data_IF_568846127166
#
_entry.id   IF_568846127166
#
_cell.length_a   1.000
_cell.length_b   1.000
_cell.length_c   1.000
_cell.angle_alpha   90.00
_cell.angle_beta   90.00
_cell.angle_gamma   90.00
#
_symmetry.space_group_name_H-M   'P 1'
#
loop_
_entity.id
_entity.type
_entity.pdbx_description
1 polymer ?
#
# COMPACT_ATOMS: atom_id res chain seq x y z
N UNK A 1 70.21 -7.32 -7.02
CA UNK A 1 70.86 -5.95 -7.88
C UNK A 1 70.29 -4.87 -8.21
N UNK A 2 70.13 -3.66 -8.64
CA UNK A 2 70.93 -2.75 -7.70
C UNK A 2 71.34 -1.89 -8.40
N UNK A 3 70.77 -0.50 -8.46
CA UNK A 3 71.06 1.40 -8.79
C UNK A 3 71.52 1.34 -10.24
N UNK A 4 71.51 2.24 -10.39
CA UNK A 4 70.79 3.76 -10.41
C UNK A 4 71.67 4.72 -11.71
N UNK A 5 71.04 5.76 -11.98
CA UNK A 5 71.18 6.86 -12.05
C UNK A 5 70.13 7.55 -12.93
N UNK A 6 69.37 8.67 -12.94
CA UNK A 6 69.24 9.79 -11.67
C UNK A 6 69.61 11.42 -12.96
N UNK A 7 68.70 12.22 -13.47
CA UNK A 7 68.78 13.22 -13.26
C UNK A 7 68.08 14.08 -12.96
N UNK A 8 68.48 15.08 -11.58
CA UNK A 8 67.94 16.38 -11.19
C UNK A 8 67.02 17.40 -12.14
N UNK A 9 66.59 18.37 -11.42
CA UNK A 9 66.09 19.84 -10.89
C UNK A 9 65.06 20.36 -10.53
N UNK A 10 65.25 20.45 -9.54
CA UNK A 10 64.33 21.29 -8.53
C UNK A 10 64.05 22.78 -8.73
N UNK A 11 63.53 23.62 -7.84
CA UNK A 11 62.01 24.17 -7.92
C UNK A 11 61.72 25.82 -8.13
N UNK A 12 60.38 25.83 -7.77
CA UNK A 12 59.63 27.34 -7.23
C UNK A 12 58.72 27.85 -7.61
N UNK A 13 57.61 28.12 -7.22
CA UNK A 13 56.55 29.42 -7.19
C UNK A 13 55.10 29.03 -6.89
N UNK A 14 54.69 29.38 -5.52
CA UNK A 14 53.70 29.75 -5.04
C UNK A 14 52.81 30.36 -5.83
N UNK A 15 51.57 30.89 -5.93
CA UNK A 15 50.35 32.22 -5.89
C UNK A 15 49.03 31.42 -5.74
N UNK A 16 48.26 31.42 -4.29
CA UNK A 16 47.25 31.83 -3.69
C UNK A 16 46.18 32.31 -5.54
N UNK A 17 45.35 32.36 -5.54
CA UNK A 17 43.75 32.97 -5.65
C UNK A 17 42.39 31.96 -5.00
N UNK A 18 41.87 32.73 -4.31
CA UNK A 18 40.79 32.53 -3.63
C UNK A 18 39.42 33.04 -4.47
N UNK A 19 38.53 32.42 -5.53
CA UNK A 19 37.39 32.81 -5.84
C UNK A 19 36.31 32.55 -5.19
N UNK A 20 35.73 33.17 -4.46
CA UNK A 20 34.81 33.82 -4.19
C UNK A 20 33.01 32.95 -3.74
N UNK A 21 32.25 32.77 -3.22
CA UNK A 21 31.18 32.41 -3.38
C UNK A 21 30.23 33.40 -3.24
N UNK A 22 28.96 33.73 -3.81
CA UNK A 22 28.11 34.99 -3.30
C UNK A 22 27.05 34.49 -2.76
N UNK A 23 27.00 35.52 -1.14
CA UNK A 23 25.59 35.26 -0.41
C UNK A 23 24.53 36.18 -0.88
N UNK A 24 23.28 35.50 -0.29
CA UNK A 24 22.13 36.42 -0.84
C UNK A 24 21.60 37.95 -0.24
N UNK A 25 21.50 38.48 -1.52
CA UNK A 25 20.80 40.34 -1.38
C UNK A 25 19.43 39.99 -0.65
N UNK A 26 19.20 40.47 0.56
CA UNK A 26 18.04 41.09 0.83
C UNK A 26 17.71 42.35 0.12
N UNK A 27 16.56 42.57 0.50
CA UNK A 27 15.48 43.58 -0.40
C UNK A 27 14.68 44.04 0.40
N UNK A 28 14.66 45.34 1.09
CA UNK A 28 13.55 45.83 1.93
C UNK A 28 11.87 46.36 1.52
N UNK A 29 11.24 46.08 1.96
CA UNK A 29 10.22 46.55 1.50
C UNK A 29 10.33 48.09 1.64
N UNK A 30 9.71 48.92 0.75
CA UNK A 30 9.44 50.16 0.58
C UNK A 30 8.04 51.12 -0.04
N UNK A 31 7.01 51.11 0.61
CA UNK A 31 5.88 51.70 0.57
C UNK A 31 5.45 52.96 -0.17
N UNK A 32 5.42 53.51 -1.20
CA UNK A 32 4.83 54.72 -1.65
C UNK A 32 3.23 54.57 -2.19
N UNK A 33 2.29 54.99 -2.20
CA UNK A 33 1.15 55.24 -2.70
C UNK A 33 1.14 56.41 -3.58
N UNK A 34 0.84 56.55 -5.29
CA UNK A 34 -0.13 57.74 -5.45
C UNK A 34 -0.45 57.28 -6.54
N UNK A 35 -1.69 57.81 -6.83
CA UNK A 35 -3.02 57.65 -7.48
C UNK A 35 -2.40 58.29 -9.09
N UNK A 36 -3.08 57.92 -10.21
CA UNK A 36 -3.66 58.71 -11.26
C UNK A 36 -4.72 58.09 -11.61
N UNK A 37 -5.79 58.78 -12.41
CA UNK A 37 -7.13 57.69 -12.71
C UNK A 37 -6.88 57.83 -14.16
N UNK A 38 -7.67 56.71 -14.75
CA UNK A 38 -8.00 56.94 -15.78
C UNK A 38 -9.25 55.71 -16.03
N UNK A 39 -10.38 56.11 -16.77
CA UNK A 39 -12.04 56.06 -16.63
C UNK A 39 -12.22 54.40 -18.12
N UNK A 40 -12.40 53.69 -17.65
CA UNK A 40 -13.02 53.00 -18.59
C UNK A 40 -14.05 51.82 -18.13
N UNK A 41 -15.23 52.10 -18.31
CA UNK A 41 -16.68 51.46 -18.15
C UNK A 41 -16.46 49.76 -18.36
N UNK A 42 -16.42 48.43 -17.89
CA UNK A 42 -16.21 47.14 -18.40
C UNK A 42 -17.48 47.16 -17.07
N UNK A 43 -18.67 46.42 -17.71
CA UNK A 43 -19.83 46.33 -17.15
C UNK A 43 -19.15 44.64 -16.47
N UNK A 44 -20.09 44.75 -15.06
CA UNK A 44 -19.38 43.75 -14.45
C UNK A 44 -20.56 42.87 -14.29
N UNK A 45 -20.48 41.44 -14.87
CA UNK A 45 -21.40 40.21 -14.54
C UNK A 45 -21.13 39.62 -13.43
N UNK A 46 -22.15 39.35 -12.46
CA UNK A 46 -21.90 38.89 -11.49
C UNK A 46 -21.09 37.02 -12.00
N UNK A 47 -19.88 37.51 -10.48
CA UNK A 47 -19.22 36.38 -10.56
C UNK A 47 -20.06 34.94 -10.23
N UNK A 48 -19.78 34.34 -11.09
CA UNK A 48 -20.16 32.93 -10.65
C UNK A 48 -19.18 32.49 -9.94
N UNK A 49 -19.35 32.02 -8.75
CA UNK A 49 -18.05 31.26 -7.57
C UNK A 49 -18.37 30.17 -8.14
N UNK A 50 -17.42 29.95 -9.18
CA UNK A 50 -17.57 28.75 -10.22
C UNK A 50 -16.61 27.63 -9.26
N UNK A 51 -18.06 26.39 -8.80
CA UNK A 51 -17.15 25.00 -7.81
C UNK A 51 -16.69 24.61 -8.96
N UNK A 52 -15.32 24.47 -8.73
CA UNK A 52 -14.86 23.50 -9.45
C UNK A 52 -15.30 21.78 -9.96
N UNK A 53 -14.95 21.57 -11.03
CA UNK A 53 -15.33 20.11 -10.94
C UNK A 53 -14.89 18.89 -10.11
N UNK A 54 -15.65 17.64 -9.83
CA UNK A 54 -14.92 17.06 -8.77
C UNK A 54 -13.40 16.62 -9.32
N UNK A 55 -13.72 16.43 -10.88
CA UNK A 55 -12.34 15.81 -11.15
C UNK A 55 -11.52 17.17 -11.63
N UNK A 56 -11.29 18.29 -11.05
CA UNK A 56 -10.33 19.56 -11.05
C UNK A 56 -9.90 19.21 -9.78
N UNK A 57 -10.86 19.00 -8.96
CA UNK A 57 -10.98 18.96 -7.14
C UNK A 57 -10.18 18.25 -6.63
N UNK A 58 -10.04 16.77 -7.17
CA UNK A 58 -9.04 15.67 -6.87
C UNK A 58 -8.20 15.26 -8.10
N UNK A 59 -7.54 16.07 -8.44
CA UNK A 59 -6.71 16.06 -9.46
C UNK A 59 -5.59 15.67 -8.91
N UNK A 60 -4.84 16.05 -7.65
CA UNK A 60 -3.44 16.48 -6.95
C UNK A 60 -4.50 16.05 -5.75
N UNK A 61 -3.58 15.49 -4.52
CA UNK A 61 -4.28 15.37 -3.26
C UNK A 61 -3.11 15.76 -2.39
N UNK A 62 -2.68 16.81 -1.71
CA UNK A 62 -1.78 17.23 -0.99
C UNK A 62 -1.41 16.70 0.31
N UNK A 63 -0.11 16.16 0.98
CA UNK A 63 -0.88 15.52 2.47
C UNK A 63 -1.10 16.34 3.31
N UNK A 64 -2.24 16.02 4.28
CA UNK A 64 -2.94 16.97 5.20
C UNK A 64 -2.88 16.23 6.49
N UNK A 65 -2.26 15.27 6.66
CA UNK A 65 -2.03 14.61 8.10
C UNK A 65 -0.76 14.64 8.88
N UNK A 66 -0.50 14.74 9.85
CA UNK A 66 0.37 14.32 11.05
C UNK A 66 0.59 13.59 11.78
N UNK A 67 -1.00 12.98 11.78
CA UNK A 67 -0.87 12.09 12.83
C UNK A 67 -2.08 11.03 12.53
N UNK A 68 -1.70 9.70 12.74
CA UNK A 68 -3.04 8.29 12.33
C UNK A 68 -4.25 8.60 12.74
N UNK A 69 -4.31 9.23 14.04
CA UNK A 69 -5.69 9.93 14.42
C UNK A 69 -6.76 10.93 14.00
N UNK A 70 -5.92 11.67 12.91
CA UNK A 70 -6.18 12.55 11.92
C UNK A 70 -6.85 11.70 10.65
N UNK A 71 -5.98 11.00 10.42
CA UNK A 71 -6.29 9.80 9.13
C UNK A 71 -7.36 9.16 9.88
N UNK A 72 -7.74 8.58 10.77
CA UNK A 72 -8.65 7.65 11.62
C UNK A 72 -10.02 8.68 11.54
N UNK A 73 -9.61 9.89 11.84
CA UNK A 73 -10.78 11.00 12.36
C UNK A 73 -11.20 11.42 10.81
N UNK A 74 -10.71 11.16 10.00
CA UNK A 74 -10.88 11.81 8.21
C UNK A 74 -11.60 10.90 7.76
N UNK A 75 -11.05 9.56 8.51
CA UNK A 75 -11.41 8.17 7.69
C UNK A 75 -13.24 8.48 7.84
N UNK A 76 -13.16 8.18 9.08
CA UNK A 76 -15.02 8.29 10.12
C UNK A 76 -15.61 9.54 9.33
N UNK A 77 -14.85 10.39 9.12
CA UNK A 77 -16.01 11.74 8.82
C UNK A 77 -16.54 11.52 7.70
N UNK A 78 -15.62 11.15 6.58
CA UNK A 78 -16.31 10.60 5.58
C UNK A 78 -16.91 10.00 5.31
N UNK A 79 -17.07 9.15 6.57
CA UNK A 79 -17.80 7.72 6.54
C UNK A 79 -17.77 6.17 5.60
N UNK A 80 -16.25 6.88 5.28
CA UNK A 80 -15.66 5.08 5.31
C UNK A 80 -15.84 4.45 6.40
N UNK A 81 -16.86 3.56 6.85
CA UNK A 81 -16.54 2.51 8.39
C UNK A 81 -16.25 1.66 7.96
N UNK A 82 -15.64 0.75 6.73
CA UNK A 82 -15.39 0.23 6.53
C UNK A 82 -14.67 -0.21 4.93
N UNK A 83 -13.10 -1.02 4.49
CA UNK A 83 -13.02 -0.99 3.21
C UNK A 83 -12.75 -2.24 2.62
N UNK A 84 -12.15 -2.43 1.50
CA UNK A 84 -11.53 -4.12 1.31
C UNK A 84 -10.08 -3.92 0.96
N UNK A 85 -9.43 -4.61 1.19
CA UNK A 85 -7.70 -4.81 0.43
C UNK A 85 -7.56 -6.03 -0.29
N UNK A 86 -6.72 -5.34 -1.19
CA UNK A 86 -6.05 -6.70 -2.32
C UNK A 86 -4.78 -6.23 -2.31
N UNK A 87 -3.89 -7.15 -2.24
CA UNK A 87 -2.84 -7.16 -2.28
C UNK A 87 -1.95 -8.19 -3.47
N UNK A 88 -0.90 -6.69 -3.97
CA UNK A 88 0.06 -7.50 -5.09
C UNK A 88 1.10 -7.45 -4.13
N UNK A 89 1.98 -8.58 -5.15
CA UNK A 89 3.49 -9.01 -4.78
C UNK A 89 4.23 -8.99 -6.03
N UNK A 90 5.19 -8.08 -6.50
CA UNK A 90 5.72 -7.87 -7.08
C UNK A 90 7.23 -9.66 -6.99
N UNK A 91 7.06 -10.84 -8.07
CA UNK A 91 8.73 -11.33 -8.15
C UNK A 91 9.06 -10.96 -9.57
N UNK A 92 9.91 -10.14 -9.87
CA UNK A 92 10.69 -9.68 -10.63
C UNK A 92 11.85 -9.71 -10.52
N UNK A 93 12.89 -10.10 -11.25
CA UNK A 93 14.12 -10.38 -11.11
C UNK A 93 15.02 -9.34 -10.76
N UNK A 94 14.41 -8.24 -10.69
CA UNK A 94 15.37 -7.05 -9.90
C UNK A 94 15.38 -7.14 -8.83
N UNK A 95 14.33 -7.90 -7.77
CA UNK A 95 14.52 -8.45 -6.61
C UNK A 95 16.12 -8.79 -6.22
N UNK A 96 16.74 -9.69 -7.17
CA UNK A 96 17.93 -10.12 -6.98
C UNK A 96 19.30 -9.15 -6.51
N UNK A 97 18.83 -7.73 -7.12
CA UNK A 97 20.04 -6.75 -6.97
C UNK A 97 19.50 -5.59 -6.47
N UNK A 98 18.30 -5.38 -6.42
CA UNK A 98 17.64 -4.25 -5.34
C UNK A 98 17.86 -4.36 -3.69
N UNK A 99 18.34 -5.42 -3.78
CA UNK A 99 18.83 -5.47 -1.96
C UNK A 99 20.34 -5.07 -1.97
N UNK A 100 20.92 -4.48 -2.87
CA UNK A 100 22.27 -4.43 -2.65
C UNK A 100 22.52 -3.54 -1.10
N UNK A 101 22.24 -2.24 -1.06
CA UNK A 101 21.87 -1.34 -0.01
C UNK A 101 21.89 -2.16 1.24
N UNK A 102 20.21 -1.92 1.09
CA UNK A 102 19.11 -2.32 2.14
C UNK A 102 19.10 -3.69 2.25
N UNK A 103 19.42 -4.21 1.95
CA UNK A 103 19.86 -5.95 2.43
C UNK A 103 20.99 -6.56 2.44
N UNK A 104 22.13 -5.89 2.34
CA UNK A 104 23.14 -6.82 2.49
C UNK A 104 23.38 -7.71 1.61
N UNK A 105 23.44 -7.32 0.06
CA UNK A 105 23.63 -8.12 -1.45
C UNK A 105 22.64 -9.06 -1.33
N UNK A 106 21.88 -9.30 -0.20
CA UNK A 106 20.86 -10.72 -0.58
C UNK A 106 19.28 -10.28 -1.44
N UNK A 107 19.36 -11.13 -2.16
CA UNK A 107 17.36 -10.76 -2.79
C UNK A 107 16.65 -10.38 -1.76
N UNK A 108 15.99 -9.65 -2.22
CA UNK A 108 14.81 -8.64 -1.32
C UNK A 108 13.55 -9.98 -0.81
N UNK A 109 13.86 -11.20 -1.98
CA UNK A 109 12.91 -11.92 -1.49
C UNK A 109 13.65 -13.82 -0.77
N UNK A 110 14.46 -13.13 -0.74
CA UNK A 110 15.51 -13.96 -0.01
C UNK A 110 14.94 -14.67 1.24
N UNK A 111 14.48 -15.81 1.75
CA UNK A 111 14.02 -16.28 2.60
C UNK A 111 15.18 -16.79 3.41
N UNK A 112 14.97 -16.80 4.73
CA UNK A 112 15.90 -17.19 6.11
C UNK A 112 15.41 -16.45 7.33
N UNK A 113 16.40 -16.84 8.56
CA UNK A 113 15.71 -16.66 9.69
C UNK A 113 15.50 -15.42 10.28
N UNK A 114 15.81 -14.39 9.33
CA UNK A 114 15.42 -12.82 9.59
C UNK A 114 14.27 -12.24 8.67
N UNK A 115 12.95 -11.66 8.64
CA UNK A 115 12.24 -11.41 7.41
C UNK A 115 13.00 -10.32 6.87
N UNK A 116 12.70 -10.88 4.94
CA UNK A 116 12.92 -10.25 4.51
C UNK A 116 12.34 -8.61 4.07
N UNK A 117 12.61 -7.57 3.20
CA UNK A 117 11.67 -6.86 3.01
C UNK A 117 10.06 -6.58 2.61
N UNK A 118 9.78 -7.75 1.85
CA UNK A 118 8.59 -8.03 1.88
C UNK A 118 7.88 -8.68 2.87
N UNK A 119 8.44 -9.52 3.65
CA UNK A 119 7.36 -10.07 5.10
C UNK A 119 7.66 -9.21 6.06
N UNK A 120 7.80 -8.31 6.05
CA UNK A 120 8.24 -7.00 7.27
C UNK A 120 7.47 -6.23 6.69
N UNK A 121 7.09 -5.85 5.04
CA UNK A 121 6.28 -5.10 4.82
C UNK A 121 4.64 -5.61 4.55
N UNK A 122 4.58 -6.98 4.32
CA UNK A 122 3.55 -8.02 4.88
C UNK A 122 3.01 -7.55 6.11
N UNK A 123 3.55 -7.94 7.46
CA UNK A 123 3.64 -8.21 8.57
C UNK A 123 3.16 -6.64 9.09
N UNK A 124 3.86 -5.26 8.79
CA UNK A 124 3.19 -4.21 8.75
C UNK A 124 1.87 -3.49 8.23
N UNK A 125 2.08 -3.95 6.98
CA UNK A 125 0.47 -4.12 6.67
C UNK A 125 -0.46 -4.34 6.88
N UNK A 126 -0.48 -5.81 7.62
CA UNK A 126 -1.21 -6.38 8.33
C UNK A 126 -1.74 -5.68 9.31
N UNK A 127 -0.88 -5.27 10.34
CA UNK A 127 -1.22 -4.53 12.10
C UNK A 127 -1.75 -3.10 11.69
N UNK A 128 -1.27 -2.78 10.07
CA UNK A 128 -1.89 -1.22 10.52
C UNK A 128 -3.04 -1.09 9.38
N UNK A 129 -2.87 -1.66 8.07
CA UNK A 129 -4.43 -1.55 7.41
C UNK A 129 -5.46 -2.58 7.68
N UNK A 130 -4.85 -4.05 7.93
CA UNK A 130 -6.27 -4.58 8.03
C UNK A 130 -7.40 -4.59 9.56
N UNK A 131 -6.72 -3.94 10.29
CA UNK A 131 -8.29 -2.90 10.95
C UNK A 131 -9.72 -2.33 10.22
N UNK A 132 -8.89 -1.60 8.98
CA UNK A 132 -9.85 -1.01 8.41
C UNK A 132 -10.28 -2.02 7.25
N UNK A 133 -10.16 -3.28 7.01
CA UNK A 133 -10.52 -4.18 6.09
C UNK A 133 -11.97 -4.90 6.93
N UNK A 134 -12.70 -4.74 5.66
CA UNK A 134 -14.28 -5.41 6.29
C UNK A 134 -14.49 -6.76 6.39
N UNK A 135 -13.71 -7.86 6.20
CA UNK A 135 -14.07 -9.15 6.43
C UNK A 135 -12.91 -10.19 6.63
N UNK A 136 -11.43 -9.64 6.75
CA UNK A 136 -10.30 -10.09 6.55
C UNK A 136 -10.02 -11.05 5.65
N UNK A 137 -10.42 -11.15 4.51
CA UNK A 137 -10.58 -11.38 3.19
C UNK A 137 -10.09 -10.84 2.15
N UNK A 138 -8.65 -11.46 1.83
CA UNK A 138 -7.37 -10.95 1.14
C UNK A 138 -7.19 -11.25 0.14
N UNK A 139 -7.97 -10.89 -1.15
CA UNK A 139 -7.41 -11.24 -2.43
C UNK A 139 -5.62 -11.46 -2.41
N UNK A 140 -4.79 -12.06 -2.71
CA UNK A 140 -3.55 -11.85 -2.90
C UNK A 140 -3.03 -12.51 -4.26
N UNK A 141 -2.51 -11.77 -5.12
CA UNK A 141 -1.73 -11.53 -6.50
C UNK A 141 0.00 -11.81 -6.53
N UNK A 142 0.28 -12.73 -7.30
CA UNK A 142 2.13 -12.40 -7.82
C UNK A 142 1.82 -12.33 -9.16
N UNK A 143 2.82 -11.26 -9.40
CA UNK A 143 3.05 -11.07 -10.57
C UNK A 143 4.46 -10.89 -11.07
N UNK A 144 5.05 -11.20 -12.54
CA UNK A 144 6.84 -10.78 -13.20
C UNK A 144 7.44 -11.71 -12.43
N UNK A 145 6.58 -13.26 -12.31
CA UNK A 145 7.60 -14.33 -11.98
C UNK A 145 7.51 -15.12 -13.64
N UNK A 146 8.59 -16.05 -13.97
CA UNK A 146 8.34 -16.53 -14.97
C UNK A 146 7.20 -17.42 -15.72
N UNK A 147 6.21 -17.25 -15.39
CA UNK A 147 4.66 -18.06 -15.36
C UNK A 147 3.79 -16.72 -15.55
N UNK A 148 4.23 -15.46 -14.86
CA UNK A 148 3.38 -14.26 -15.80
C UNK A 148 3.63 -13.52 -16.25
N UNK A 149 5.17 -12.98 -16.17
CA UNK A 149 5.56 -11.84 -17.16
C UNK A 149 5.36 -10.83 -16.80
N UNK A 150 5.03 -9.83 -17.84
CA UNK A 150 4.30 -8.62 -17.15
C UNK A 150 2.77 -8.60 -18.12
N UNK A 151 2.20 -9.97 -18.43
CA UNK A 151 1.03 -10.00 -19.04
C UNK A 151 -0.22 -10.41 -18.44
N UNK A 152 0.23 -11.27 -16.83
CA UNK A 152 -0.39 -11.77 -15.89
C UNK A 152 -0.56 -11.75 -14.75
N UNK A 153 -1.21 -12.21 -14.35
CA UNK A 153 -1.24 -12.43 -12.23
C UNK A 153 -1.59 -14.27 -12.25
N UNK A 154 -0.79 -14.61 -11.07
CA UNK A 154 -1.39 -15.77 -10.79
C UNK A 154 -1.40 -15.60 -9.02
N UNK A 155 -3.10 -16.52 -8.49
CA UNK A 155 -3.21 -16.29 -7.59
C UNK A 155 -2.81 -17.02 -6.45
N UNK A 156 -2.48 -16.72 -5.00
CA UNK A 156 -2.12 -17.49 -3.65
C UNK A 156 -2.55 -18.53 -3.53
N UNK A 157 -3.86 -18.61 -3.87
CA UNK A 157 -4.83 -20.14 -3.65
C UNK A 157 -4.57 -20.74 -5.03
N UNK A 158 -4.88 -21.80 -5.33
CA UNK A 158 -5.05 -22.44 -6.49
C UNK A 158 -6.36 -22.50 -7.16
N UNK A 159 -7.41 -22.37 -6.01
CA UNK A 159 -8.90 -22.03 -6.29
C UNK A 159 -8.98 -20.51 -6.63
N UNK A 160 -8.15 -19.84 -6.52
CA UNK A 160 -8.69 -18.08 -6.49
C UNK A 160 -9.60 -17.98 -5.09
N UNK A 161 -9.43 -18.49 -3.91
CA UNK A 161 -10.03 -17.84 -2.89
C UNK A 161 -9.15 -17.25 -2.34
N UNK A 162 -9.34 -15.98 -1.24
CA UNK A 162 -8.53 -15.08 -0.49
C UNK A 162 -8.19 -15.97 0.34
N UNK A 163 -7.18 -15.28 1.24
CA UNK A 163 -6.23 -15.03 2.02
C UNK A 163 -7.39 -15.07 3.40
N UNK A 164 -7.22 -15.59 4.81
CA UNK A 164 -7.81 -15.51 5.35
C UNK A 164 -6.74 -14.34 6.64
N UNK A 165 -6.68 -13.17 6.53
CA UNK A 165 -5.81 -12.12 7.11
C UNK A 165 -4.58 -12.18 6.60
N UNK A 166 -3.05 -11.48 7.01
CA UNK A 166 -2.38 -11.23 7.12
C UNK A 166 -1.46 -12.63 7.19
N UNK A 167 -1.53 -13.42 8.36
CA UNK A 167 -0.84 -14.69 8.91
C UNK A 167 -0.93 -16.06 7.56
N UNK A 168 -2.21 -15.75 6.96
CA UNK A 168 -1.87 -16.58 6.02
C UNK A 168 -1.56 -16.03 4.84
N UNK A 169 -1.28 -15.06 4.49
CA UNK A 169 -0.77 -14.30 3.28
C UNK A 169 0.75 -14.52 3.35
N UNK A 170 1.47 -14.34 4.56
CA UNK A 170 2.50 -14.71 4.83
C UNK A 170 3.64 -16.02 4.63
N UNK A 171 2.32 -16.74 4.88
CA UNK A 171 2.51 -18.15 4.97
C UNK A 171 2.58 -18.94 3.79
N UNK A 172 1.19 -18.53 2.81
CA UNK A 172 1.71 -18.72 1.29
C UNK A 172 2.67 -17.74 0.52
N UNK A 173 3.01 -16.49 0.96
CA UNK A 173 4.66 -16.23 0.29
C UNK A 173 5.48 -17.34 0.64
N UNK A 174 5.81 -17.30 2.14
CA UNK A 174 6.68 -18.50 2.60
C UNK A 174 7.20 -19.47 1.56
N UNK A 175 5.46 -19.92 1.59
CA UNK A 175 5.80 -21.53 1.07
C UNK A 175 5.55 -21.24 -1.17
N UNK A 176 5.44 -20.58 -1.28
CA UNK A 176 5.54 -19.60 -3.31
C UNK A 176 6.23 -19.24 -3.68
N UNK A 177 7.60 -18.43 -2.62
CA UNK A 177 9.16 -17.72 -2.71
C UNK A 177 9.77 -18.97 -3.21
N UNK A 178 10.00 -19.86 -2.57
CA UNK A 178 11.44 -21.24 -3.43
C UNK A 178 11.11 -21.97 -4.01
N UNK A 179 9.75 -21.66 -4.74
CA UNK A 179 9.04 -22.87 -6.03
C UNK A 179 9.07 -21.50 -7.20
N UNK A 180 9.35 -20.85 -6.69
CA UNK A 180 9.11 -19.35 -7.71
C UNK A 180 10.37 -19.10 -8.69
N UNK A 181 10.34 -18.77 -10.23
CA UNK A 181 11.54 -18.22 -11.15
C UNK A 181 10.94 -17.10 -11.08
N UNK A 182 12.13 -15.76 -10.10
CA UNK A 182 11.71 -14.59 -11.03
C UNK A 182 12.50 -14.25 -12.19
N UNK A 183 11.39 -13.52 -12.92
CA UNK A 183 11.61 -12.81 -14.14
C UNK A 183 11.10 -11.82 -14.49
N UNK A 184 10.71 -11.02 -15.51
CA UNK A 184 10.12 -9.60 -15.84
C UNK A 184 9.51 -10.26 -17.84
N UNK A 185 9.34 -8.69 -18.13
CA UNK A 185 9.69 -7.33 -17.75
C UNK A 185 8.37 -7.16 -16.56
N UNK A 186 8.80 -6.16 -15.80
CA UNK A 186 8.24 -5.70 -14.83
C UNK A 186 6.97 -4.40 -15.30
N UNK A 187 5.43 -4.65 -15.12
CA UNK A 187 4.40 -3.92 -15.39
C UNK A 187 3.74 -4.01 -13.95
N UNK A 188 2.69 -3.07 -13.66
CA UNK A 188 1.61 -3.18 -12.42
C UNK A 188 0.34 -3.52 -13.31
N UNK A 189 0.33 -3.15 -14.84
CA UNK A 189 -1.10 -3.17 -15.53
C UNK A 189 -1.56 -4.61 -14.89
N UNK A 190 -1.12 -5.75 -14.96
CA UNK A 190 -1.89 -6.89 -14.79
C UNK A 190 -2.54 -7.00 -13.49
N UNK A 191 -1.75 -6.42 -12.36
CA UNK A 191 -2.47 -6.22 -10.77
C UNK A 191 -3.49 -5.68 -10.67
N UNK A 192 -3.19 -4.53 -10.87
CA UNK A 192 -4.54 -3.31 -11.51
C UNK A 192 -5.26 -3.83 -12.30
N UNK A 193 -5.44 -4.39 -12.92
CA UNK A 193 -6.69 -4.97 -14.34
C UNK A 193 -7.17 -5.92 -13.66
N UNK A 194 -6.45 -6.69 -12.48
CA UNK A 194 -6.67 -7.78 -11.23
C UNK A 194 -8.15 -7.19 -9.98
N UNK A 195 -7.43 -6.33 -9.75
CA UNK A 195 -7.86 -5.27 -8.93
C UNK A 195 -9.27 -5.12 -9.63
N UNK A 196 -9.42 -3.58 -10.83
CA UNK A 196 -10.23 -3.67 -11.43
C UNK A 196 -11.62 -4.60 -11.20
N UNK A 197 -11.39 -5.82 -11.55
CA UNK A 197 -12.23 -7.27 -12.17
C UNK A 197 -12.40 -7.59 -10.40
N UNK A 198 -12.02 -7.42 -9.30
CA UNK A 198 -12.49 -7.33 -8.06
C UNK A 198 -13.67 -6.35 -7.55
N UNK A 199 -13.30 -5.19 -8.10
CA UNK A 199 -13.94 -3.98 -7.62
C UNK A 199 -15.49 -3.95 -8.37
N UNK A 200 -15.55 -4.62 -9.55
CA UNK A 200 -16.55 -4.96 -10.73
C UNK A 200 -17.26 -5.86 -10.28
N UNK A 201 -16.79 -7.04 -9.18
CA UNK A 201 -17.67 -8.68 -9.02
C UNK A 201 -17.86 -7.65 -8.03
N UNK A 202 -17.09 -7.51 -6.78
CA UNK A 202 -17.93 -6.64 -5.62
C UNK A 202 -18.99 -5.86 -5.40
N UNK A 203 -19.52 -5.45 -7.11
CA UNK A 203 -20.49 -4.59 -7.26
C UNK A 203 -20.40 -2.96 -6.73
N UNK A 204 -19.14 -2.91 -7.26
CA UNK A 204 -18.65 -0.98 -7.08
C UNK A 204 -18.13 -0.54 -5.45
N UNK A 205 -17.84 -2.01 -4.46
CA UNK A 205 -17.63 -1.73 -3.23
C UNK A 205 -16.26 -0.60 -3.67
N UNK A 206 -15.92 -0.40 -2.37
CA UNK A 206 -14.28 0.33 -2.35
C UNK A 206 -13.42 -0.23 -2.32
N UNK A 207 -12.04 -0.10 -2.80
CA UNK A 207 -11.20 -0.92 -2.39
C UNK A 207 -9.81 -0.79 -2.47
N UNK A 208 -8.85 -1.05 -1.54
CA UNK A 208 -7.20 -0.35 -2.06
C UNK A 208 -6.63 -1.38 -2.28
N UNK A 209 -6.11 -1.41 -3.20
CA UNK A 209 -4.88 -2.04 -3.40
C UNK A 209 -3.64 -1.95 -2.97
N UNK A 210 -2.92 -2.49 -2.62
CA UNK A 210 -1.21 -2.28 -1.75
C UNK A 210 -0.83 -3.38 -2.99
N UNK A 211 0.14 -2.62 -3.43
CA UNK A 211 1.45 -3.05 -4.55
C UNK A 211 2.59 -3.12 -3.75
N UNK A 212 3.30 -4.38 -3.19
CA UNK A 212 4.87 -4.25 -2.66
C UNK A 212 5.99 -5.02 -3.76
N UNK A 213 6.71 -3.67 -4.10
CA UNK A 213 7.69 -4.01 -5.27
C UNK A 213 8.55 -3.03 -4.85
N UNK A 214 9.83 -3.43 -5.81
CA UNK A 214 11.54 -2.56 -5.98
C UNK A 214 11.34 -1.66 -6.82
N UNK A 215 10.07 -1.28 -7.21
CA UNK A 215 10.14 -0.25 -8.49
C UNK A 215 10.77 -0.12 -9.69
N UNK A 216 11.46 -1.10 -10.23
CA UNK A 216 12.03 -1.39 -11.23
C UNK A 216 10.93 -1.40 -12.31
N UNK A 217 10.04 -0.88 -12.50
CA UNK A 217 8.99 -0.64 -14.20
C UNK A 217 10.15 -0.76 -14.93
N UNK A 218 9.79 -1.93 -16.22
CA UNK A 218 10.79 -1.94 -17.21
C UNK A 218 11.00 -0.79 -18.24
N UNK A 219 12.00 -0.07 -17.76
CA UNK A 219 12.09 1.34 -18.52
C UNK A 219 12.72 0.55 -19.94
N UNK A 220 13.09 1.71 -21.10
CA UNK A 220 13.36 1.71 -22.22
C UNK A 220 14.89 2.58 -22.22
N UNK A 221 15.93 1.65 -21.34
CA UNK A 221 17.02 1.94 -21.16
C UNK A 221 17.44 3.55 -21.65
N UNK A 222 17.65 4.12 -21.39
CA UNK A 222 18.18 5.77 -21.77
C UNK A 222 17.74 6.18 -23.26
N UNK A 223 16.51 5.75 -23.82
CA UNK A 223 16.33 6.61 -25.26
C UNK A 223 16.02 7.88 -24.65
N UNK A 224 17.03 9.05 -25.56
CA UNK A 224 17.29 10.28 -24.89
C UNK A 224 15.73 11.18 -25.06
N UNK A 225 15.05 10.89 -25.57
CA UNK A 225 13.93 11.62 -26.08
C UNK A 225 12.32 11.33 -25.33
N UNK A 226 12.59 10.59 -23.94
CA UNK A 226 12.28 10.97 -23.06
C UNK A 226 10.31 10.37 -22.71
N UNK A 227 10.80 9.23 -24.09
CA UNK A 227 9.54 8.12 -24.33
C UNK A 227 9.45 6.96 -23.42
N UNK A 228 8.41 6.64 -22.89
CA UNK A 228 7.59 5.54 -21.96
C UNK A 228 8.55 4.22 -22.65
N UNK A 229 8.56 3.42 -21.83
CA UNK A 229 8.75 2.28 -22.37
C UNK A 229 7.34 1.17 -22.55
N UNK A 230 6.61 0.23 -23.14
CA UNK A 230 5.49 -0.12 -23.39
C UNK A 230 5.12 -0.54 -22.10
N UNK A 231 5.52 -0.63 -21.03
CA UNK A 231 4.90 -1.41 -19.50
C UNK A 231 5.33 -0.52 -18.50
N UNK A 232 6.24 1.00 -18.83
CA UNK A 232 5.41 2.27 -18.31
C UNK A 232 4.46 2.70 -18.80
N UNK A 233 3.94 2.58 -19.64
CA UNK A 233 2.58 3.02 -20.76
C UNK A 233 1.28 2.33 -20.35
N UNK A 234 1.89 1.01 -20.32
CA UNK A 234 0.75 -0.08 -19.89
C UNK A 234 0.40 0.28 -18.42
N UNK A 235 1.20 -0.25 -17.62
CA UNK A 235 0.92 0.74 -15.79
C UNK A 235 0.30 1.88 -16.03
N UNK A 236 0.74 3.21 -16.35
CA UNK A 236 0.19 4.41 -16.43
C UNK A 236 -1.34 4.39 -16.99
N UNK A 237 -1.76 3.62 -18.36
CA UNK A 237 -2.97 3.64 -18.77
C UNK A 237 -4.20 2.64 -17.65
N UNK A 238 -3.30 1.83 -17.22
CA UNK A 238 -4.24 0.85 -16.26
C UNK A 238 -4.68 1.39 -14.81
N UNK A 239 -3.58 2.43 -14.57
CA UNK A 239 -3.78 3.09 -13.25
C UNK A 239 -4.60 4.43 -13.49
N UNK A 240 -5.18 5.01 -14.64
CA UNK A 240 -5.87 6.00 -15.56
C UNK A 240 -6.75 4.94 -15.28
N UNK A 241 -7.36 3.83 -16.18
CA UNK A 241 -8.39 3.27 -16.35
C UNK A 241 -9.04 2.74 -14.81
N UNK A 242 -8.31 2.46 -13.67
CA UNK A 242 -8.46 2.34 -12.19
C UNK A 242 -9.79 3.50 -12.08
N UNK A 243 -9.03 4.81 -12.09
CA UNK A 243 -9.90 6.08 -11.85
C UNK A 243 -10.90 5.97 -12.14
N UNK A 244 -11.46 5.66 -13.19
CA UNK A 244 -13.04 5.00 -13.38
C UNK A 244 -13.21 4.39 -12.28
N UNK A 245 -12.83 3.86 -11.72
CA UNK A 245 -13.39 2.92 -9.96
C UNK A 245 -13.65 3.00 -8.78
N UNK A 246 -14.09 2.62 -7.88
CA UNK A 246 -13.46 3.07 -6.75
C UNK A 246 -12.53 2.24 -6.27
N UNK A 247 -11.94 3.06 -6.70
CA UNK A 247 -10.52 1.71 -6.49
C UNK A 247 -8.90 3.17 -6.09
N UNK A 248 -8.32 2.58 -4.61
CA UNK A 248 -7.01 3.98 -4.20
C UNK A 248 -6.18 2.18 -4.45
N UNK A 249 -4.74 3.04 -5.01
CA UNK A 249 -3.78 2.03 -5.04
C UNK A 249 -2.89 2.53 -4.13
N UNK A 250 -2.03 1.91 -3.54
CA UNK A 250 -0.78 2.03 -2.38
C UNK A 250 -0.11 1.16 -3.15
N UNK A 251 1.22 1.40 -3.29
CA UNK A 251 3.00 1.29 -3.90
C UNK A 251 3.17 1.22 -2.67
N UNK A 252 3.87 0.19 -1.71
CA UNK A 252 4.88 -0.01 -1.07
C UNK A 252 5.86 -0.43 -1.40
N UNK A 253 7.02 1.14 -1.64
CA UNK A 253 8.48 0.50 -2.39
C UNK A 253 9.37 0.35 -1.21
N UNK A 254 9.76 -1.14 -1.50
CA UNK A 254 10.96 -2.16 -0.60
C UNK A 254 12.21 -2.16 -1.52
N UNK A 255 13.36 -2.12 -1.11
CA UNK A 255 14.63 -2.27 -1.65
C UNK A 255 14.89 -1.07 -1.84
N UNK A 256 16.45 -1.05 -2.62
CA UNK A 256 17.12 0.46 -2.71
C UNK A 256 16.29 1.60 -3.44
N UNK A 257 15.54 1.09 -4.61
CA UNK A 257 14.97 1.68 -5.70
C UNK A 257 16.25 2.05 -6.56
N UNK A 258 16.43 3.03 -7.68
CA UNK A 258 15.51 4.33 -7.38
C UNK A 258 13.65 4.55 -7.59
N UNK A 259 13.42 5.16 -7.02
CA UNK A 259 12.10 5.50 -6.89
C UNK A 259 11.53 6.74 -7.64
N UNK A 260 12.25 7.50 -8.90
CA UNK A 260 12.15 8.22 -9.54
C UNK A 260 10.89 8.30 -10.57
N UNK A 261 10.61 7.57 -10.68
CA UNK A 261 9.40 6.91 -11.79
C UNK A 261 8.13 6.52 -10.95
N UNK A 262 8.18 6.23 -9.54
CA UNK A 262 7.11 6.05 -8.85
C UNK A 262 6.94 7.37 -8.49
N UNK A 263 7.29 8.44 -7.98
CA UNK A 263 7.37 9.83 -7.77
C UNK A 263 6.71 10.53 -8.83
N UNK A 264 7.00 10.23 -10.52
CA UNK A 264 6.32 10.62 -11.47
C UNK A 264 4.48 10.29 -11.44
N UNK A 265 4.67 8.86 -11.02
CA UNK A 265 3.36 8.24 -11.14
C UNK A 265 2.45 8.60 -10.17
N UNK A 266 3.27 9.37 -8.89
CA UNK A 266 1.75 9.80 -7.86
C UNK A 266 1.94 11.02 -8.52
N UNK A 267 2.80 11.83 -9.43
CA UNK A 267 2.35 13.45 -9.20
C UNK A 267 2.03 14.11 -10.84
N UNK A 268 2.19 12.86 -11.63
CA UNK A 268 1.96 13.43 -12.61
C UNK A 268 1.52 12.43 -13.49
N UNK A 269 0.67 11.83 -13.94
CA UNK A 269 -0.37 10.72 -14.70
C UNK A 269 -1.29 12.03 -15.07
N UNK A 270 -1.40 12.06 -16.49
CA UNK A 270 -1.93 12.73 -17.31
C UNK A 270 -3.54 11.74 -16.93
N UNK A 271 -4.73 13.12 -17.11
CA UNK A 271 -6.21 12.19 -17.55
C UNK A 271 -6.60 11.70 -16.87
N UNK A 272 -6.38 11.19 -15.66
CA UNK A 272 -7.02 10.06 -14.45
C UNK A 272 -8.14 10.59 -13.51
N UNK A 273 -9.60 10.36 -13.58
CA UNK A 273 -10.63 10.94 -13.09
C UNK A 273 -10.42 11.85 -11.50
N UNK A 274 -9.47 11.13 -11.21
CA UNK A 274 -9.01 11.57 -9.39
C UNK A 274 -7.75 10.98 -9.25
N UNK A 275 -6.65 11.73 -8.38
CA UNK A 275 -5.84 11.13 -7.55
C UNK A 275 -5.83 9.61 -7.04
N UNK A 276 -5.20 8.75 -7.37
CA UNK A 276 -6.04 7.34 -7.34
C UNK A 276 -4.79 6.48 -6.50
N UNK A 277 -3.85 7.06 -6.46
CA UNK A 277 -2.60 6.83 -6.84
C UNK A 277 -1.21 7.35 -5.57
N UNK A 278 -0.86 6.72 -4.25
CA UNK A 278 -0.19 7.29 -3.45
C UNK A 278 1.00 6.00 -3.19
N UNK A 279 3.10 6.75 -3.40
CA UNK A 279 3.95 5.49 -3.51
C UNK A 279 4.23 5.94 -1.99
N UNK A 280 4.50 4.83 -1.15
CA UNK A 280 5.32 5.14 0.29
C UNK A 280 6.45 4.32 -0.47
N UNK A 281 7.98 4.95 0.16
CA UNK A 281 9.27 4.52 0.26
C UNK A 281 9.48 3.71 2.22
N UNK A 282 9.12 2.31 1.87
CA UNK A 282 8.97 1.59 2.91
C UNK A 282 10.35 1.07 3.07
N UNK A 283 11.11 1.30 2.67
CA UNK A 283 13.07 1.03 3.17
C UNK A 283 13.10 2.40 3.83
N UNK A 284 13.50 3.71 3.20
CA UNK A 284 13.31 4.43 3.98
C UNK A 284 12.67 5.14 5.14
N UNK A 285 11.38 4.56 5.27
CA UNK A 285 10.69 5.10 6.81
C UNK A 285 11.50 3.64 7.82
N UNK A 286 11.69 2.72 7.35
CA UNK A 286 12.19 1.59 8.11
C UNK A 286 13.37 1.82 8.32
N UNK A 287 14.37 2.44 7.54
CA UNK A 287 16.17 2.98 8.01
C UNK A 287 16.03 3.86 8.72
N UNK A 288 14.91 4.52 9.40
CA UNK A 288 15.10 5.32 10.53
C UNK A 288 15.60 4.80 11.93
N UNK A 289 15.98 6.06 12.37
CA UNK A 289 16.75 5.78 14.04
C UNK A 289 15.47 6.10 15.14
N UNK A 290 14.24 5.24 14.69
CA UNK A 290 13.09 5.32 15.65
C UNK A 290 13.07 3.89 16.58
N UNK A 291 12.21 4.08 17.46
CA UNK A 291 11.67 2.55 17.64
C UNK A 291 10.72 1.88 16.53
N UNK A 292 10.40 0.60 16.82
CA UNK A 292 9.59 0.00 16.20
C UNK A 292 8.29 0.54 15.91
N UNK A 293 7.79 1.06 16.76
CA UNK A 293 6.10 1.43 17.06
C UNK A 293 6.25 2.59 16.30
N UNK A 294 6.99 3.49 16.20
CA UNK A 294 7.28 4.71 15.74
C UNK A 294 7.44 4.46 13.99
N UNK A 295 7.90 3.85 13.19
CA UNK A 295 8.20 3.23 11.96
C UNK A 295 7.09 2.88 11.64
N UNK A 296 6.19 1.85 12.31
CA UNK A 296 4.77 1.43 12.02
C UNK A 296 4.00 2.43 11.40
N UNK A 297 3.46 3.28 12.64
CA UNK A 297 2.83 4.61 12.73
C UNK A 297 3.04 5.05 11.61
N UNK A 298 4.48 5.81 11.02
CA UNK A 298 4.70 6.30 10.30
C UNK A 298 4.47 6.08 8.86
N UNK A 299 4.93 4.46 8.59
CA UNK A 299 4.26 3.63 7.27
C UNK A 299 2.72 4.13 7.61
N UNK A 300 2.12 3.63 8.59
CA UNK A 300 0.08 3.61 8.25
C UNK A 300 -0.28 5.19 7.92
N UNK A 301 0.81 6.18 8.67
CA UNK A 301 -0.06 7.51 7.97
C UNK A 301 0.81 7.56 6.77
N UNK A 302 1.71 7.23 6.18
CA UNK A 302 2.39 7.37 4.63
C UNK A 302 1.07 7.07 4.11
N UNK A 303 0.67 5.36 4.30
CA UNK A 303 0.08 4.47 3.32
C UNK A 303 -1.20 4.99 3.02
N UNK A 304 -1.89 5.96 4.35
CA UNK A 304 -3.32 6.34 4.64
C UNK A 304 -3.66 7.81 4.10
N UNK A 305 -1.99 8.64 4.19
CA UNK A 305 -2.42 10.00 3.57
C UNK A 305 -3.66 10.57 2.67
N UNK A 306 -3.48 9.77 1.65
CA UNK A 306 -4.83 9.84 0.73
C UNK A 306 -6.09 9.32 0.61
N UNK A 307 -6.18 8.34 1.30
CA UNK A 307 -7.35 7.46 1.38
C UNK A 307 -8.47 8.30 1.71
N UNK A 308 -8.33 8.72 2.95
CA UNK A 308 -9.89 9.70 3.10
C UNK A 308 -10.33 10.78 2.08
N UNK A 309 -9.57 11.48 1.23
CA UNK A 309 -9.78 12.14 0.22
C UNK A 309 -10.10 11.23 -0.79
N UNK A 310 -9.38 10.15 -1.22
CA UNK A 310 -9.84 9.26 -2.74
C UNK A 310 -11.34 8.64 -2.16
N UNK A 311 -11.32 8.05 -1.08
CA UNK A 311 -12.83 8.05 -0.74
C UNK A 311 -13.65 8.70 -0.96
N UNK A 312 -13.71 9.79 -0.33
CA UNK A 312 -14.69 11.23 -1.24
C UNK A 312 -14.55 11.63 -2.53
N UNK A 313 -13.30 10.87 -2.89
CA UNK A 313 -13.69 11.44 -4.65
C UNK A 313 -14.38 10.77 -5.31
N UNK A 314 -14.29 9.21 -5.17
CA UNK A 314 -15.27 8.18 -5.13
C UNK A 314 -17.07 8.37 -5.01
N UNK A 315 -16.73 8.95 -4.20
CA UNK A 315 -18.47 9.33 -3.44
C UNK A 315 -19.58 10.40 -4.48
N UNK A 316 -17.91 11.41 -5.03
CA UNK A 316 -18.74 12.91 -4.94
C UNK A 316 -18.75 12.46 -6.66
N UNK A 317 -17.69 11.76 -7.76
CA UNK A 317 -17.55 11.22 -9.02
C UNK A 317 -19.37 9.78 -8.87
N UNK A 318 -19.30 9.62 -8.09
CA UNK A 318 -20.83 9.01 -7.87
C UNK A 318 -20.22 7.34 -8.71
N UNK A 319 -19.19 6.72 -8.40
CA UNK A 319 -18.59 5.57 -8.50
C UNK A 319 -19.00 4.58 -7.68
N UNK A 320 -18.66 4.56 -6.36
CA UNK A 320 -19.49 3.97 -5.66
C UNK A 320 -20.97 2.85 -5.93
N UNK A 321 -20.80 1.71 -5.54
CA UNK A 321 -22.18 1.08 -5.88
C UNK A 321 -22.54 0.72 -6.84
N UNK A 322 -21.84 1.26 -7.96
CA UNK A 322 -22.13 0.91 -9.37
C UNK A 322 -21.08 -0.42 -9.81
N UNK A 323 -21.41 -1.33 -10.84
CA UNK A 323 -20.63 -1.68 -11.80
C UNK A 323 -20.98 -1.10 -13.18
N UNK A 324 -19.81 -0.98 -13.79
CA UNK A 324 -19.35 -0.79 -14.99
C UNK A 324 -19.88 -1.76 -15.82
N UNK A 325 -19.53 -2.70 -15.69
CA UNK A 325 -19.45 -3.63 -16.93
C UNK A 325 -18.43 -3.37 -18.05
N UNK A 326 -17.67 -2.96 -17.95
CA UNK A 326 -16.54 -2.66 -19.25
C UNK A 326 -14.88 -3.05 -18.76
N UNK A 327 -14.62 -3.78 -17.34
CA UNK A 327 -14.06 -4.34 -16.74
C UNK A 327 -13.68 -5.28 -17.89
N UNK A 328 -12.57 -5.37 -18.04
CA UNK A 328 -11.77 -7.15 -18.38
C UNK A 328 -11.42 -7.94 -17.50
N UNK A 329 -12.18 -9.25 -18.01
CA UNK A 329 -12.47 -10.18 -17.08
C UNK A 329 -11.11 -11.15 -16.74
N UNK A 330 -10.26 -11.03 -15.60
CA UNK A 330 -9.56 -11.43 -15.05
C UNK A 330 -9.45 -12.95 -14.46
N UNK A 331 -8.68 -13.84 -14.84
CA UNK A 331 -8.59 -15.41 -14.71
C UNK A 331 -7.06 -15.47 -13.99
N UNK A 332 -6.79 -15.33 -12.57
CA UNK A 332 -5.44 -15.98 -12.18
C UNK A 332 -5.10 -17.11 -12.75
N UNK A 333 -3.65 -17.24 -12.96
CA UNK A 333 -2.97 -18.27 -13.01
C UNK A 333 -3.04 -19.09 -11.63
N UNK A 334 -3.24 -20.06 -11.01
CA UNK A 334 -2.58 -21.20 -10.08
C UNK A 334 -1.32 -20.77 -9.83
N UNK A 335 -0.66 -20.47 -8.52
CA UNK A 335 0.18 -20.55 -7.66
C UNK A 335 1.36 -21.58 -8.13
N UNK A 336 2.43 -21.12 -8.28
CA UNK A 336 3.67 -22.34 -8.82
C UNK A 336 4.34 -23.44 -7.44
N UNK A 337 3.32 -23.25 -6.47
CA UNK A 337 3.26 -24.40 -5.23
C UNK A 337 1.87 -24.24 -4.82
N UNK A 338 1.51 -25.50 -4.52
CA UNK A 338 -0.01 -25.06 -4.54
C UNK A 338 0.08 -25.21 -2.63
N UNK A 339 -0.84 -24.09 -2.15
CA UNK A 339 -1.06 -23.86 -0.67
C UNK A 339 -2.10 -24.85 -0.10
N UNK A 340 -1.48 -25.85 0.54
CA UNK A 340 -2.98 -26.54 1.10
C UNK A 340 -3.06 -25.80 2.52
N UNK A 341 -4.13 -25.16 3.01
CA UNK A 341 -4.29 -25.47 4.19
C UNK A 341 -3.94 -26.20 5.33
N UNK A 342 -3.20 -26.15 6.09
CA UNK A 342 -3.18 -27.16 7.00
C UNK A 342 -4.26 -26.86 8.22
N UNK A 343 -5.31 -27.77 7.20
CA UNK A 343 -6.35 -27.76 8.69
C UNK A 343 -6.01 -28.45 10.21
N UNK A 344 -5.79 -27.51 10.96
CA UNK A 344 -5.35 -28.03 12.33
C UNK A 344 -6.11 -29.44 12.74
N UNK A 345 -5.49 -30.49 12.57
CA UNK A 345 -6.32 -31.55 13.69
C UNK A 345 -7.37 -30.99 14.76
N UNK A 346 -7.92 -31.36 14.63
CA UNK A 346 -9.06 -31.48 15.80
C UNK A 346 -8.55 -32.10 16.74
N UNK A 347 -8.04 -31.33 17.80
CA UNK A 347 -7.20 -31.90 18.95
C UNK A 347 -5.89 -32.43 19.06
N UNK A 348 -4.99 -31.39 19.01
CA UNK A 348 -3.65 -32.43 20.06
C UNK A 348 -3.20 -30.97 20.64
N UNK A 349 -3.23 -31.44 22.09
CA UNK A 349 -2.82 -29.89 23.05
C UNK A 349 -1.00 -30.57 22.97
N UNK A 350 -0.41 -29.23 22.53
CA UNK A 350 0.64 -29.57 23.15
C UNK A 350 1.27 -28.08 23.03
N UNK A 351 1.95 -27.66 24.39
CA UNK A 351 2.34 -26.91 24.92
C UNK A 351 3.66 -26.53 24.23
N UNK A 352 4.11 -24.78 23.84
CA UNK A 352 5.21 -24.05 23.47
C UNK A 352 4.77 -22.65 23.59
N UNK A 353 6.09 -21.76 24.66
CA UNK A 353 5.18 -20.57 25.46
C UNK A 353 5.21 -19.37 24.83
N UNK A 354 3.83 -19.43 24.77
CA UNK A 354 4.07 -18.03 24.37
C UNK A 354 4.09 -16.78 25.37
N UNK A 355 4.32 -15.60 24.74
CA UNK A 355 4.98 -14.35 25.12
C UNK A 355 3.70 -13.78 26.21
N UNK A 356 3.80 -14.12 27.80
CA UNK A 356 2.73 -13.28 28.46
C UNK A 356 2.16 -12.02 28.27
N UNK A 357 1.43 -11.60 27.73
CA UNK A 357 0.71 -10.10 27.65
C UNK A 357 -0.79 -10.18 26.78
N UNK A 358 -1.23 -10.96 25.94
CA UNK A 358 -2.01 -10.91 25.15
C UNK A 358 -3.21 -12.11 25.28
N UNK A 359 -3.51 -13.00 26.14
CA UNK A 359 -4.31 -13.42 26.87
C UNK A 359 -5.78 -13.04 27.72
N UNK A 360 -5.53 -11.71 27.71
CA UNK A 360 -6.61 -11.48 28.71
C UNK A 360 -7.49 -10.70 27.96
N UNK A 361 -7.14 -10.33 26.93
CA UNK A 361 -8.18 -9.32 26.15
C UNK A 361 -8.93 -10.86 24.91
N UNK A 362 -8.28 -12.13 25.01
CA UNK A 362 -9.20 -13.34 24.40
C UNK A 362 -9.91 -13.96 24.96
N UNK A 363 -9.84 -13.89 26.63
CA UNK A 363 -10.78 -14.48 27.30
C UNK A 363 -11.87 -13.59 28.06
N UNK A 364 -11.58 -12.37 27.89
CA UNK A 364 -12.84 -11.44 28.04
C UNK A 364 -14.13 -11.64 27.12
N UNK A 365 -15.21 -11.43 27.28
CA UNK A 365 -16.23 -11.28 26.48
C UNK A 365 -16.63 -9.68 26.00
N UNK A 366 -16.77 -9.81 24.46
CA UNK A 366 -16.45 -8.44 23.35
C UNK A 366 -17.58 -7.43 23.55
N UNK A 367 -18.50 -7.60 24.58
CA UNK A 367 -19.66 -6.87 24.63
C UNK A 367 -19.37 -5.99 26.01
N UNK A 368 -19.22 -6.88 27.08
CA UNK A 368 -19.02 -6.39 28.22
C UNK A 368 -17.49 -5.90 28.47
N UNK A 369 -16.75 -6.32 28.09
CA UNK A 369 -15.65 -6.77 28.59
C UNK A 369 -14.55 -6.34 29.71
N UNK A 370 -15.36 -7.12 30.55
CA UNK A 370 -14.87 -7.24 31.95
C UNK A 370 -15.36 -8.97 32.48
N UNK A 371 -16.28 -9.31 31.67
CA UNK A 371 -16.87 -11.20 31.80
C UNK A 371 -15.91 -12.23 31.20
N UNK A 372 -15.61 -13.16 31.91
CA UNK A 372 -15.10 -13.86 31.06
C UNK A 372 -16.27 -14.93 29.83
N UNK A 373 -15.88 -15.49 28.49
CA UNK A 373 -16.63 -16.07 27.81
C UNK A 373 -16.87 -17.19 27.99
N UNK A 374 -18.42 -17.73 28.85
CA UNK A 374 -18.73 -18.98 29.57
C UNK A 374 -20.14 -19.09 28.44
N UNK A 375 -20.64 -18.58 26.69
CA UNK A 375 -21.75 -18.78 26.73
C UNK A 375 -21.15 -18.94 24.93
N UNK A 376 -21.62 -20.13 24.33
CA UNK A 376 -21.05 -19.89 22.46
C UNK A 376 -22.23 -20.19 22.10
N UNK A 377 -22.39 -19.72 20.48
CA UNK A 377 -23.83 -19.34 19.79
C UNK A 377 -23.66 -20.57 18.87
N UNK A 378 -24.52 -21.15 18.11
CA UNK A 378 -24.69 -21.41 16.66
C UNK A 378 -23.66 -21.61 15.64
N UNK A 379 -23.14 -19.86 15.97
CA UNK A 379 -22.35 -19.85 14.85
C UNK A 379 -21.28 -20.18 14.91
N UNK A 380 -20.45 -20.78 16.54
CA UNK A 380 -19.33 -20.97 16.97
C UNK A 380 -19.01 -19.77 18.18
N UNK A 381 -19.53 -18.39 17.87
CA UNK A 381 -18.67 -17.17 18.42
C UNK A 381 -19.33 -17.00 19.96
N UNK A 382 -18.31 -16.30 20.94
CA UNK A 382 -18.83 -16.81 22.55
C UNK A 382 -18.56 -15.33 23.36
N UNK A 383 -19.80 -15.05 24.29
CA UNK A 383 -19.93 -13.85 24.72
C UNK A 383 -19.89 -14.23 26.22
N UNK A 384 -20.71 -13.48 27.13
CA UNK A 384 -20.09 -14.19 28.95
C UNK A 384 -21.94 -14.39 28.64
N UNK A 385 -22.25 -15.09 30.01
CA UNK A 385 -23.97 -15.20 29.47
C UNK A 385 -24.61 -14.16 30.33
N UNK A 386 -24.59 -13.24 30.62
CA UNK A 386 -25.15 -11.72 30.79
C UNK A 386 -25.37 -10.86 29.66
N UNK A 387 -24.31 -11.24 28.89
CA UNK A 387 -24.82 -10.63 27.31
C UNK A 387 -25.04 -11.13 26.61
N UNK A 388 -24.70 -12.59 26.30
CA UNK A 388 -25.47 -13.43 25.18
C UNK A 388 -27.05 -13.61 25.79
N UNK A 389 -27.24 -13.76 26.53
CA UNK A 389 -28.66 -13.70 27.05
C UNK A 389 -29.60 -12.62 26.50
N UNK A 390 -29.08 -11.68 26.16
CA UNK A 390 -29.95 -10.07 26.16
C UNK A 390 -29.85 -9.76 24.45
N UNK A 391 -29.35 -10.57 23.42
CA UNK A 391 -29.24 -10.31 22.39
C UNK A 391 -29.45 -11.17 21.26
N UNK A 392 -30.35 -11.10 20.25
CA UNK A 392 -31.09 -12.12 18.98
C UNK A 392 -30.24 -12.28 18.41
N UNK A 393 -28.73 -11.01 17.82
CA UNK A 393 -28.19 -11.49 16.97
C UNK A 393 -26.58 -11.86 17.18
N UNK A 394 -25.94 -12.72 16.89
CA UNK A 394 -24.26 -12.55 16.94
C UNK A 394 -24.34 -10.96 16.82
N UNK A 395 -23.19 -10.67 18.08
CA UNK A 395 -22.51 -9.48 17.62
C UNK A 395 -21.33 -9.27 16.87
N UNK A 396 -20.49 -10.55 16.51
CA UNK A 396 -19.34 -10.89 15.75
C UNK A 396 -20.39 -11.11 13.91
N UNK A 397 -20.88 -12.25 13.84
CA UNK A 397 -20.99 -12.37 12.40
C UNK A 397 -22.88 -11.88 12.29
N UNK A 398 -23.38 -11.65 13.16
CA UNK A 398 -24.90 -10.92 12.76
C UNK A 398 -25.69 -11.81 12.81
N UNK A 399 -25.34 -13.08 12.66
CA UNK A 399 -25.93 -14.47 12.73
C UNK A 399 -27.62 -14.49 13.65
N UNK A 400 -28.81 -14.44 13.13
CA UNK A 400 -29.65 -14.78 14.49
C UNK A 400 -29.38 -16.05 15.61
N UNK A 401 -29.59 -15.84 16.58
CA UNK A 401 -28.95 -16.90 17.39
C UNK A 401 -30.15 -18.01 17.88
N UNK A 402 -29.73 -19.30 17.04
CA UNK A 402 -30.87 -20.22 17.72
C UNK A 402 -30.51 -21.08 18.36
N UNK A 403 -29.04 -20.88 18.99
CA UNK A 403 -28.40 -22.22 19.96
C UNK A 403 -27.65 -20.92 20.92
N UNK A 404 -27.89 -21.45 22.40
CA UNK A 404 -26.95 -20.79 23.11
C UNK A 404 -26.34 -22.25 23.84
N UNK A 405 -24.95 -22.43 23.91
CA UNK A 405 -24.34 -23.58 24.36
C UNK A 405 -23.55 -22.75 25.85
N UNK A 406 -23.74 -23.65 26.86
CA UNK A 406 -22.75 -23.58 28.12
C UNK A 406 -21.80 -23.91 27.55
N UNK A 407 -20.23 -23.38 27.93
CA UNK A 407 -19.25 -23.69 28.40
C UNK A 407 -18.29 -23.65 29.54
N UNK A 408 -18.40 -24.91 30.13
CA UNK A 408 -17.72 -24.61 31.16
C UNK A 408 -15.58 -24.92 31.07
N UNK A 409 -15.21 -23.69 31.58
CA UNK A 409 -13.74 -24.06 31.22
C UNK A 409 -12.98 -25.27 31.90
N UNK A 410 -12.26 -26.06 31.64
CA UNK A 410 -11.84 -27.26 32.26
C UNK A 410 -11.02 -26.99 33.01
#
# INVERSE_FOLDING_TARGET
MGNSHAKKRDPKISRNLEEKIPSPLSYSLSSNSSETSSSTSFKMHPHSSGKLSPKQKYALIPDNFTTLDQVTTALRNEGLESSNLVLGIDFTKSNEWTGRISFENRSLHAIGNTPNPYEKAISIIGKTLAPFDDDNLIPCFGFGDATTHDLEVFSFHGDSSSCHGFEEVLACYQNIVPNLRLSGPTSYAPVIEAAIDIVEKSHGQFHVLVIVADGQVTSNGGTQDGKLSPQEERTINAIVEASSYPLSIILVGVGDGPWDDMKKFDDKIPTRDFDNFQFVNFTEIMSKNTSSSEKETAFALAALMEIPFQFKAALELGLLGRSTGRSKKIVPRPPPAPYSRSVPPAHVLSTMPAFIDDERNQMVCAICLTNGKDLAFGCGHMTCRDCGSKISNCPICRERITTRLRVFAG
#
